data_IF_522011241112
#
_entry.id   IF_522011241112
#
_cell.length_a   1.000
_cell.length_b   1.000
_cell.length_c   1.000
_cell.angle_alpha   90.00
_cell.angle_beta   90.00
_cell.angle_gamma   90.00
#
_symmetry.space_group_name_H-M   'P 1'
#
loop_
_entity.id
_entity.type
_entity.pdbx_description
1 polymer ?
#
# COMPACT_ATOMS: atom_id res chain seq x y z
N UNK A 1 12.26 -12.34 14.13
CA UNK A 1 12.60 -12.59 13.10
C UNK A 1 13.70 -14.16 13.04
N UNK A 2 14.57 -14.05 14.50
CA UNK A 2 15.91 -14.03 14.20
C UNK A 2 15.61 -15.52 15.01
N UNK A 3 13.99 -16.19 15.80
CA UNK A 3 14.21 -17.37 16.36
C UNK A 3 13.56 -18.55 15.23
N UNK A 4 13.30 -17.61 13.57
CA UNK A 4 12.80 -18.37 12.78
C UNK A 4 13.81 -18.40 11.57
N UNK A 5 13.67 -17.48 11.70
CA UNK A 5 15.51 -17.48 10.35
C UNK A 5 16.60 -17.13 10.95
N UNK A 6 17.14 -17.69 11.64
CA UNK A 6 18.35 -17.73 12.13
C UNK A 6 19.60 -17.30 11.51
N UNK A 7 19.85 -17.63 10.44
CA UNK A 7 21.09 -17.81 9.36
C UNK A 7 21.26 -16.21 8.45
N UNK A 8 20.06 -15.97 8.09
CA UNK A 8 19.37 -14.96 7.55
C UNK A 8 19.35 -13.36 8.20
N UNK A 9 18.63 -13.84 9.49
CA UNK A 9 19.02 -13.18 10.74
C UNK A 9 20.31 -12.16 10.72
N UNK A 10 21.43 -13.13 11.33
CA UNK A 10 22.71 -13.33 11.19
C UNK A 10 23.40 -12.26 10.24
N UNK A 11 23.16 -12.63 8.82
CA UNK A 11 23.94 -11.78 7.92
C UNK A 11 23.02 -10.69 7.50
N UNK A 12 22.04 -10.62 8.23
CA UNK A 12 21.18 -8.81 7.90
C UNK A 12 21.79 -8.18 9.14
N UNK A 13 21.96 -8.73 10.40
CA UNK A 13 22.55 -8.27 11.14
C UNK A 13 23.98 -7.48 11.42
N UNK A 14 25.14 -8.56 10.39
CA UNK A 14 26.06 -8.08 10.08
C UNK A 14 26.25 -6.95 9.57
N UNK A 15 25.03 -6.22 8.56
CA UNK A 15 25.12 -5.04 8.13
C UNK A 15 24.06 -3.60 8.90
N UNK A 16 23.27 -4.28 9.94
CA UNK A 16 22.91 -3.57 10.91
C UNK A 16 24.57 -2.39 11.78
N UNK A 17 24.06 -1.02 11.52
CA UNK A 17 25.20 0.10 12.23
C UNK A 17 24.60 -0.38 13.85
N UNK A 18 25.85 -0.80 14.29
CA UNK A 18 26.52 -1.01 15.49
C UNK A 18 26.08 0.15 16.38
N UNK A 19 24.99 -0.26 17.21
CA UNK A 19 25.29 0.91 18.51
C UNK A 19 26.21 0.50 20.43
N UNK A 20 26.31 0.98 20.31
CA UNK A 20 26.86 0.66 22.07
C UNK A 20 26.00 -0.07 22.45
N UNK A 21 26.55 -1.40 22.87
CA UNK A 21 25.63 -2.23 24.07
C UNK A 21 25.47 -3.07 23.18
N UNK A 22 25.35 -3.33 21.78
CA UNK A 22 24.63 -4.21 20.77
C UNK A 22 25.88 -5.53 20.50
N UNK A 23 25.00 -6.54 20.84
CA UNK A 23 26.04 -8.25 20.44
C UNK A 23 26.37 -8.47 19.03
N UNK A 24 27.12 -9.22 18.87
CA UNK A 24 27.94 -9.67 17.68
C UNK A 24 27.00 -10.29 16.75
N UNK A 25 25.84 -11.09 17.78
CA UNK A 25 25.40 -12.16 17.21
C UNK A 25 23.62 -11.68 17.50
N UNK A 26 23.26 -11.43 16.65
CA UNK A 26 21.29 -11.49 16.48
C UNK A 26 21.30 -12.17 17.75
N UNK A 27 21.23 -13.85 17.77
CA UNK A 27 21.07 -14.52 18.95
C UNK A 27 21.28 -14.22 20.22
N UNK A 28 22.25 -13.71 20.79
CA UNK A 28 22.11 -12.85 22.15
C UNK A 28 22.01 -11.56 22.09
N UNK A 29 21.33 -11.09 21.44
CA UNK A 29 20.00 -9.99 21.46
C UNK A 29 18.60 -10.54 22.22
N UNK A 30 18.38 -9.56 23.30
CA UNK A 30 16.97 -10.02 23.86
C UNK A 30 15.77 -9.53 23.08
N UNK A 31 15.39 -10.36 23.30
CA UNK A 31 13.50 -10.17 22.77
C UNK A 31 13.18 -9.05 23.06
N UNK A 32 12.42 -8.21 22.27
CA UNK A 32 11.77 -7.08 22.54
C UNK A 32 10.56 -7.24 23.58
N UNK A 33 10.69 -7.01 24.66
CA UNK A 33 9.35 -6.61 25.45
C UNK A 33 8.12 -5.89 24.21
N UNK A 34 6.90 -6.35 25.04
CA UNK A 34 5.92 -6.15 23.94
C UNK A 34 5.53 -4.25 25.19
N UNK A 35 5.78 -3.25 24.63
CA UNK A 35 5.48 -2.36 25.02
C UNK A 35 4.03 -1.80 25.27
N UNK A 36 2.66 -2.21 24.41
CA UNK A 36 1.15 -2.00 24.45
C UNK A 36 0.84 -2.48 23.33
N UNK A 37 -0.56 -3.00 23.97
CA UNK A 37 -1.66 -3.37 22.81
C UNK A 37 -1.89 -2.00 21.97
N UNK A 38 -2.18 -2.23 20.51
CA UNK A 38 -3.06 -1.29 20.02
C UNK A 38 -4.34 -1.16 20.90
N UNK A 39 -4.56 0.12 20.62
CA UNK A 39 -6.00 0.32 21.01
C UNK A 39 -7.10 0.01 20.13
N UNK A 40 -8.19 -0.17 21.18
CA UNK A 40 -9.41 -0.93 19.65
C UNK A 40 -10.18 0.13 18.65
N UNK A 41 -9.87 1.27 19.18
CA UNK A 41 -9.92 2.27 18.01
C UNK A 41 -9.24 1.81 16.86
N UNK A 42 -8.27 1.82 17.09
CA UNK A 42 -7.04 1.18 16.02
C UNK A 42 -7.04 0.25 15.30
N UNK A 43 -7.42 -0.51 16.08
CA UNK A 43 -7.56 -2.15 15.16
C UNK A 43 -8.75 -1.95 14.45
N UNK A 44 -10.06 -1.64 15.11
CA UNK A 44 -10.83 -1.09 13.78
C UNK A 44 -11.03 -0.58 12.85
N UNK A 45 -10.25 0.40 12.81
CA UNK A 45 -10.05 1.59 11.59
C UNK A 45 -9.14 0.26 10.94
N UNK A 46 -8.51 -0.23 11.13
CA UNK A 46 -7.55 -0.79 10.09
C UNK A 46 -8.32 -2.26 9.77
N UNK A 47 -9.02 -3.06 11.29
CA UNK A 47 -10.16 -3.91 10.27
C UNK A 47 -10.62 -3.61 8.88
N UNK A 48 -10.93 -2.20 9.38
CA UNK A 48 -12.16 -1.41 7.87
C UNK A 48 -11.43 -1.71 6.72
N UNK A 49 -10.47 -0.93 7.06
CA UNK A 49 -9.11 -1.02 5.67
C UNK A 49 -9.08 -2.60 5.29
N UNK A 50 -8.60 -2.90 6.37
CA UNK A 50 -8.39 -4.31 5.42
C UNK A 50 -9.80 -5.33 4.71
N UNK A 51 -10.82 -4.89 5.60
CA UNK A 51 -12.07 -5.21 4.40
C UNK A 51 -12.29 -4.49 3.64
N UNK A 52 -12.38 -3.53 3.00
CA UNK A 52 -11.89 -2.40 1.49
C UNK A 52 -10.81 -3.15 1.04
N UNK A 53 -9.51 -3.65 1.33
CA UNK A 53 -9.10 -4.06 0.79
C UNK A 53 -9.03 -5.21 0.01
N UNK A 54 -9.45 -5.89 0.26
CA UNK A 54 -10.07 -7.36 0.50
C UNK A 54 -11.31 -7.56 -1.18
N UNK A 55 -12.13 -6.80 -0.73
CA UNK A 55 -13.18 -6.38 -2.57
C UNK A 55 -12.39 -5.47 -3.37
N UNK A 56 -11.32 -4.68 -3.16
CA UNK A 56 -10.51 -4.32 -3.78
C UNK A 56 -9.80 -5.10 -4.76
N UNK A 57 -8.89 -5.67 -4.14
CA UNK A 57 -8.17 -6.79 -4.63
C UNK A 57 -9.29 -7.79 -5.44
N UNK A 58 -10.36 -8.34 -5.96
CA UNK A 58 -10.83 -9.06 -6.43
C UNK A 58 -11.24 -7.94 -7.18
N UNK A 59 -11.47 -6.60 -7.45
CA UNK A 59 -11.64 -6.25 -8.34
C UNK A 59 -10.54 -5.99 -9.42
N UNK A 60 -8.74 -5.98 -8.79
CA UNK A 60 -7.64 -5.75 -9.47
C UNK A 60 -7.47 -7.34 -10.08
N UNK A 61 -7.65 -8.51 -9.36
CA UNK A 61 -7.55 -9.63 -10.05
C UNK A 61 -8.53 -9.84 -11.37
N UNK A 62 -10.27 -9.16 -10.93
CA UNK A 62 -10.82 -9.74 -12.40
C UNK A 62 -9.87 -8.67 -13.69
N UNK A 63 -9.32 -7.14 -13.21
CA UNK A 63 -9.26 -6.20 -14.05
C UNK A 63 -7.60 -7.08 -14.54
N UNK A 64 -6.99 -7.76 -13.94
CA UNK A 64 -5.75 -8.07 -14.39
C UNK A 64 -6.40 -9.73 -15.48
N UNK A 65 -7.20 -10.30 -15.38
CA UNK A 65 -7.42 -11.82 -15.70
C UNK A 65 -8.39 -11.01 -17.25
N UNK A 66 -9.19 -10.10 -17.85
CA UNK A 66 -9.66 -9.35 -18.54
C UNK A 66 -8.48 -8.53 -19.28
N UNK A 67 -7.44 -8.75 -18.68
CA UNK A 67 -6.12 -8.15 -19.01
C UNK A 67 -6.42 -6.20 -19.71
N UNK A 68 -6.50 -5.33 -18.87
CA UNK A 68 -6.95 -4.29 -18.54
C UNK A 68 -5.39 -3.72 -18.21
N UNK A 69 -4.84 -4.25 -17.19
CA UNK A 69 -3.63 -4.39 -16.39
C UNK A 69 -3.41 -5.52 -16.73
N UNK A 70 -1.74 -5.23 -16.41
CA UNK A 70 -0.80 -5.94 -16.25
C UNK A 70 -0.39 -6.55 -14.65
N UNK A 71 -0.42 -5.48 -13.87
CA UNK A 71 0.30 -5.32 -12.24
C UNK A 71 -0.95 -4.59 -12.38
N UNK A 72 -1.30 -4.73 -10.12
CA UNK A 72 -1.89 -3.47 -9.40
C UNK A 72 -1.28 -1.72 -9.81
N UNK A 73 -0.05 -1.49 -9.92
CA UNK A 73 0.61 -0.98 -10.41
C UNK A 73 0.51 -0.04 -11.28
N UNK A 74 0.09 -0.78 -12.32
CA UNK A 74 -0.93 0.16 -13.47
C UNK A 74 -2.50 0.64 -13.37
N UNK A 75 -3.10 0.28 -12.18
CA UNK A 75 -4.71 0.61 -11.75
C UNK A 75 -4.40 2.26 -11.63
N UNK A 76 -5.42 3.11 -11.85
CA UNK A 76 -6.33 3.59 -11.69
C UNK A 76 -7.07 3.05 -11.00
N UNK A 77 -7.75 3.31 -9.82
CA UNK A 77 -9.02 3.00 -8.81
C UNK A 77 -9.72 3.45 -8.92
N UNK A 78 -10.94 3.48 -8.98
CA UNK A 78 -12.39 4.03 -8.66
C UNK A 78 -13.05 3.50 -7.39
N UNK A 79 -13.17 4.24 -6.67
CA UNK A 79 -13.94 3.74 -5.34
C UNK A 79 -15.31 4.44 -5.08
N UNK A 80 -16.45 4.23 -5.34
CA UNK A 80 -17.99 4.16 -5.37
C UNK A 80 -18.18 4.04 -4.12
N UNK A 81 -18.52 5.14 -3.15
CA UNK A 81 -19.15 4.83 -2.02
C UNK A 81 -20.26 5.58 -1.28
N UNK A 82 -21.00 4.82 -0.42
CA UNK A 82 -21.98 5.29 -0.14
C UNK A 82 -21.43 6.78 1.20
N UNK A 83 -22.09 7.48 1.88
CA UNK A 83 -21.69 8.98 2.17
C UNK A 83 -20.66 8.11 3.84
N UNK A 84 -21.18 7.57 4.13
CA UNK A 84 -20.13 6.57 5.64
C UNK A 84 -19.06 6.30 5.15
N UNK A 85 -18.71 5.52 3.80
CA UNK A 85 -17.72 5.06 3.33
C UNK A 85 -17.09 6.15 2.58
N UNK A 86 -17.31 6.96 2.59
CA UNK A 86 -16.70 8.31 1.55
C UNK A 86 -15.90 8.84 3.07
N UNK A 87 -16.48 9.26 3.84
CA UNK A 87 -16.46 9.86 4.49
C UNK A 87 -15.16 9.14 5.70
N UNK A 88 -14.76 8.26 5.78
CA UNK A 88 -13.93 7.64 6.22
C UNK A 88 -12.87 7.20 5.60
N UNK A 89 -13.07 7.11 3.87
CA UNK A 89 -11.67 7.19 3.48
C UNK A 89 -10.96 8.48 2.84
N UNK A 90 -11.87 9.46 3.04
CA UNK A 90 -11.29 10.77 2.89
C UNK A 90 -10.48 11.33 4.04
N UNK A 91 -10.83 10.72 5.17
CA UNK A 91 -10.39 10.81 6.34
C UNK A 91 -8.27 10.18 6.00
N UNK A 92 -8.51 9.73 5.02
CA UNK A 92 -6.75 9.34 4.67
C UNK A 92 -5.85 9.52 3.21
N UNK A 93 -5.50 10.34 3.74
CA UNK A 93 -4.83 11.04 2.48
C UNK A 93 -4.68 9.99 1.19
N UNK A 94 -4.88 10.35 -0.23
CA UNK A 94 -5.36 9.94 -1.32
C UNK A 94 -4.36 8.84 -1.48
N UNK A 95 -2.80 9.55 -1.86
CA UNK A 95 -1.31 8.75 -1.81
C UNK A 95 -0.99 7.59 -0.42
N UNK A 96 -1.34 7.91 0.23
CA UNK A 96 -2.00 6.88 1.32
C UNK A 96 -2.58 5.30 1.01
N UNK A 97 -3.77 5.63 0.38
CA UNK A 97 -4.86 5.09 -0.32
C UNK A 97 -4.73 4.04 -1.20
N UNK A 98 -3.62 4.56 -2.18
CA UNK A 98 -2.97 4.62 -3.40
C UNK A 98 -2.15 3.29 -2.57
N UNK A 99 -0.75 3.76 -1.91
CA UNK A 99 -0.09 2.78 -1.37
C UNK A 99 -0.65 1.62 -0.80
N UNK A 100 -1.73 1.83 0.49
CA UNK A 100 -2.61 0.71 1.34
C UNK A 100 -3.41 -0.28 -0.20
N UNK A 101 -3.13 0.17 -1.30
CA UNK A 101 -4.06 -0.81 -1.93
C UNK A 101 -3.10 -1.28 -3.38
N UNK A 102 -1.84 -0.66 -3.26
CA UNK A 102 -0.61 -1.13 -3.88
C UNK A 102 -0.80 -0.54 -5.39
N UNK A 103 -1.63 0.46 -5.85
CA UNK A 103 -2.43 0.85 -7.25
C UNK A 103 -1.10 2.60 -7.53
N UNK A 104 -1.40 2.57 -8.60
CA UNK A 104 -0.88 4.32 -9.09
C UNK A 104 -1.77 5.32 -8.58
N UNK A 105 -3.38 5.47 -8.70
CA UNK A 105 -3.72 6.13 -8.09
C UNK A 105 -4.87 5.50 -7.33
N UNK A 106 -5.56 6.50 -6.96
CA UNK A 106 -7.17 6.24 -6.15
C UNK A 106 -7.90 7.57 -6.57
N UNK A 107 -9.16 7.33 -6.78
CA UNK A 107 -10.06 8.69 -6.99
C UNK A 107 -11.39 7.72 -6.16
N UNK A 108 -11.77 8.86 -5.18
CA UNK A 108 -13.20 8.34 -4.58
C UNK A 108 -14.08 9.25 -5.07
N UNK A 109 -15.31 8.67 -5.20
CA UNK A 109 -16.47 8.89 -5.82
C UNK A 109 -17.65 8.88 -4.08
N UNK A 110 -18.38 9.69 -4.32
CA UNK A 110 -19.86 9.86 -3.77
C UNK A 110 -20.42 9.30 -4.27
N UNK A 111 -21.30 7.97 -4.38
CA UNK A 111 -23.22 7.17 -5.35
C UNK A 111 -22.71 6.04 -5.68
N UNK A 112 -23.16 5.56 -6.26
CA UNK A 112 -23.12 3.90 -6.11
C UNK A 112 -22.65 3.62 -7.78
N UNK A 113 -21.34 2.41 -8.02
CA UNK A 113 -20.76 2.45 -9.11
C UNK A 113 -20.01 1.24 -9.29
N UNK A 114 -19.28 0.75 -9.87
CA UNK A 114 -18.38 -0.38 -10.10
C UNK A 114 -18.64 -1.69 -9.83
N UNK A 115 -18.13 -2.95 -9.11
CA UNK A 115 -18.27 -4.16 -8.91
C UNK A 115 -18.72 -4.09 -7.45
N UNK A 116 -19.47 -4.31 -7.11
CA UNK A 116 -19.82 -4.13 -5.49
C UNK A 116 -19.04 -5.48 -4.77
N UNK A 117 -19.04 -5.65 -3.62
CA UNK A 117 -18.09 -6.78 -2.62
C UNK A 117 -18.91 -6.93 -1.60
N UNK A 118 -17.94 -7.20 -0.50
CA UNK A 118 -18.91 -7.93 0.61
C UNK A 118 -19.31 -6.38 1.29
N UNK A 119 -18.18 -5.32 1.45
CA UNK A 119 -18.34 -4.22 2.29
C UNK A 119 -19.65 -3.68 1.62
N UNK A 120 -20.44 -3.05 2.95
CA UNK A 120 -21.53 -2.46 2.26
C UNK A 120 -21.50 -0.90 2.02
N UNK A 121 -22.27 -0.46 1.05
CA UNK A 121 -21.85 0.82 0.26
C UNK A 121 -20.47 1.27 0.23
N UNK A 122 -20.01 -0.14 -0.77
CA UNK A 122 -18.70 0.51 -1.61
C UNK A 122 -18.63 -0.26 -2.64
N UNK A 123 -18.50 0.10 -3.74
CA UNK A 123 -18.37 -0.38 -5.43
C UNK A 123 -16.71 -0.05 -5.68
N UNK A 124 -16.26 -0.42 -6.55
CA UNK A 124 -15.08 -0.56 -7.09
C UNK A 124 -14.83 -0.89 -8.67
N UNK A 125 -14.02 -0.26 -9.46
CA UNK A 125 -13.69 -0.33 -10.44
C UNK A 125 -12.45 -0.04 -10.72
N UNK A 126 -11.42 -0.57 -11.54
CA UNK A 126 -10.15 -0.82 -11.95
C UNK A 126 -9.83 -0.61 -13.74
N UNK A 127 -9.04 0.72 -13.77
CA UNK A 127 -8.58 0.99 -15.53
C UNK A 127 -7.31 1.19 -14.94
N UNK A 128 -6.58 1.37 -16.35
CA UNK A 128 -5.39 1.73 -16.46
C UNK A 128 -5.05 2.85 -16.28
N UNK A 129 -4.11 2.97 -15.45
CA UNK A 129 -3.64 4.51 -14.89
C UNK A 129 -3.24 4.96 -16.15
N UNK A 130 -3.51 6.82 -15.85
CA UNK A 130 -3.07 7.41 -16.94
C UNK A 130 -1.79 8.19 -16.69
N UNK A 131 -0.39 8.42 -17.96
CA UNK A 131 0.79 8.50 -17.60
C UNK A 131 1.60 7.79 -17.97
N UNK A 132 2.81 8.04 -17.85
CA UNK A 132 3.83 6.83 -18.56
C UNK A 132 4.86 6.18 -16.35
N UNK A 133 5.24 5.30 -16.79
CA UNK A 133 5.91 4.48 -15.93
C UNK A 133 6.77 5.02 -15.07
N UNK A 134 6.95 5.21 -13.81
CA UNK A 134 8.10 5.98 -13.04
C UNK A 134 8.96 4.66 -13.15
N UNK A 135 10.36 4.99 -13.43
CA UNK A 135 11.76 3.45 -13.61
C UNK A 135 11.49 3.15 -12.07
N UNK A 136 11.76 4.34 -11.04
CA UNK A 136 11.96 3.90 -9.84
C UNK A 136 10.66 3.12 -9.08
N UNK A 137 9.92 4.00 -8.72
CA UNK A 137 8.36 3.42 -7.88
C UNK A 137 7.45 2.58 -9.00
N UNK A 138 7.33 2.45 -9.77
CA UNK A 138 7.03 1.96 -11.18
C UNK A 138 5.57 2.09 -11.08
N UNK A 139 5.12 3.29 -10.25
CA UNK A 139 3.64 3.93 -10.49
C UNK A 139 3.97 4.93 -12.06
N UNK A 140 2.61 4.61 -12.63
CA UNK A 140 1.88 5.26 -13.68
C UNK A 140 2.02 6.81 -12.84
N UNK A 141 2.23 7.89 -13.36
CA UNK A 141 1.92 9.16 -12.98
C UNK A 141 2.50 9.88 -14.98
N UNK A 142 0.87 11.35 -15.13
CA UNK A 142 0.73 11.82 -16.19
C UNK A 142 2.42 12.76 -15.74
N UNK A 143 3.22 12.78 -14.49
CA UNK A 143 4.42 14.03 -14.27
C UNK A 143 5.88 13.41 -14.25
N UNK A 144 5.95 12.02 -15.25
CA UNK A 144 6.57 11.60 -15.54
C UNK A 144 7.90 12.39 -16.38
N UNK A 145 8.90 12.59 -15.76
CA UNK A 145 9.80 13.66 -16.79
C UNK A 145 10.46 12.73 -17.82
N UNK A 146 11.49 13.43 -18.09
CA UNK A 146 12.60 12.74 -19.49
C UNK A 146 13.66 12.12 -19.00
N UNK A 147 13.69 12.09 -17.71
CA UNK A 147 14.43 11.07 -16.90
C UNK A 147 13.93 9.59 -16.47
N UNK A 148 12.87 9.79 -16.89
CA UNK A 148 11.78 8.56 -16.40
C UNK A 148 11.27 8.43 -14.81
N UNK A 149 11.71 9.62 -14.54
CA UNK A 149 11.00 9.82 -12.90
C UNK A 149 9.80 10.45 -12.52
N UNK A 150 9.12 9.91 -11.80
CA UNK A 150 7.85 10.81 -11.18
C UNK A 150 8.55 11.90 -9.86
N UNK A 151 7.77 12.94 -10.27
CA UNK A 151 8.34 14.39 -9.27
C UNK A 151 8.63 13.83 -7.87
N UNK A 152 7.98 12.69 -7.27
CA UNK A 152 8.40 12.14 -5.51
C UNK A 152 9.45 11.97 -5.38
N UNK A 153 9.97 10.80 -6.68
CA UNK A 153 11.28 9.84 -7.25
C UNK A 153 12.51 11.29 -7.55
N UNK A 154 12.23 11.48 -8.11
CA UNK A 154 13.42 13.02 -8.80
C UNK A 154 13.64 13.96 -7.04
N UNK A 155 12.46 14.39 -6.86
CA UNK A 155 12.86 15.11 -5.09
C UNK A 155 13.64 13.90 -4.60
N UNK A 156 13.40 13.04 -4.27
CA UNK A 156 14.12 11.56 -3.15
C UNK A 156 15.55 11.44 -3.98
N UNK A 157 15.88 11.72 -5.12
CA UNK A 157 17.58 11.34 -5.95
C UNK A 157 17.71 12.63 -5.77
N UNK A 158 17.35 14.24 -5.36
CA UNK A 158 18.03 15.32 -5.49
C UNK A 158 17.76 16.01 -6.63
N UNK A 159 17.18 15.30 -7.75
CA UNK A 159 16.66 15.53 -9.10
C UNK A 159 15.65 16.45 -9.57
#
# INVERSE_FOLDING_TARGET
>A
LAPILCFTSQEIWSYVPKMPGMKDYVVFEQMPEAKAAADEAFTAKWDRIMAIRDDVKKVLEQARADKTIGSSLEACLTLYCNKEVYDFLNTIPMDELADLFIVSKVDLTEGEGGVKGIVEGLGAAAAHAAGNKCLRCWKYEPAVGENGLCPRCAKVLGL
#
